data_IF_648664149057
#
_entry.id   IF_648664149057
#
_cell.length_a   1.000
_cell.length_b   1.000
_cell.length_c   1.000
_cell.angle_alpha   90.00
_cell.angle_beta   90.00
_cell.angle_gamma   90.00
#
_symmetry.space_group_name_H-M   'P 1'
#
loop_
_entity.id
_entity.type
_entity.pdbx_description
1 polymer ?
#
# COMPACT_ATOMS: atom_id res chain seq x y z
N UNK A 1 -0.29 58.80 -0.35
CA UNK A 1 -1.48 57.58 -0.84
C UNK A 1 -0.44 56.24 -1.44
N UNK A 2 0.20 56.37 -2.45
CA UNK A 2 1.29 55.94 -3.44
C UNK A 2 2.59 55.10 -2.40
N UNK A 3 2.67 55.62 -0.95
CA UNK A 3 3.58 54.64 -0.65
C UNK A 3 2.78 53.33 0.22
N UNK A 4 1.39 53.55 0.77
CA UNK A 4 0.13 52.99 1.21
C UNK A 4 0.05 51.97 0.02
N UNK A 5 -0.03 52.32 -1.00
CA UNK A 5 -0.18 51.05 -2.30
C UNK A 5 0.61 50.43 -2.20
N UNK A 6 2.18 50.76 -2.61
CA UNK A 6 3.51 49.58 -2.73
C UNK A 6 3.60 48.68 -1.36
N UNK A 7 2.74 49.89 -0.08
CA UNK A 7 3.38 48.95 1.21
C UNK A 7 1.99 47.59 0.96
N UNK A 8 1.09 47.64 0.46
CA UNK A 8 0.05 46.67 0.42
C UNK A 8 0.13 45.59 -0.79
N UNK A 9 0.82 46.46 -2.27
CA UNK A 9 1.44 45.26 -3.17
C UNK A 9 2.50 44.33 -2.44
N UNK A 10 3.30 44.78 -1.47
CA UNK A 10 4.36 43.97 -1.58
C UNK A 10 4.13 43.04 -0.36
N UNK A 11 3.09 43.23 0.40
CA UNK A 11 2.44 42.12 1.28
C UNK A 11 1.50 41.11 1.07
N UNK A 12 0.86 41.52 -0.71
CA UNK A 12 0.34 40.61 -1.31
C UNK A 12 1.32 39.61 -1.94
N UNK A 13 2.50 40.21 -1.74
CA UNK A 13 3.49 38.99 -3.05
C UNK A 13 3.94 38.07 -1.88
N UNK A 14 4.07 38.44 -0.69
CA UNK A 14 4.53 37.44 0.64
C UNK A 14 3.89 35.95 0.27
N UNK A 15 2.40 36.38 0.14
CA UNK A 15 1.74 35.12 0.69
C UNK A 15 1.68 33.74 -0.59
N UNK A 16 2.45 34.02 -1.22
CA UNK A 16 2.78 32.50 -2.80
C UNK A 16 4.17 31.65 -1.50
N UNK A 17 4.56 31.39 -0.84
CA UNK A 17 5.50 30.76 -0.49
C UNK A 17 4.92 29.23 -0.09
N UNK A 18 4.87 28.59 -1.34
CA UNK A 18 4.74 26.95 -1.53
C UNK A 18 5.75 26.18 -0.54
N UNK A 19 5.38 25.96 1.09
CA UNK A 19 6.03 25.18 2.19
C UNK A 19 6.30 23.89 1.82
N UNK A 20 7.79 23.79 1.78
CA UNK A 20 8.36 22.25 1.34
C UNK A 20 7.32 21.47 2.32
N UNK A 21 6.86 20.29 2.49
CA UNK A 21 6.89 19.85 2.90
C UNK A 21 8.15 19.24 3.79
N UNK A 22 8.05 18.85 5.04
CA UNK A 22 8.93 17.65 5.81
C UNK A 22 8.58 16.33 5.64
N UNK A 23 10.03 15.49 5.79
CA UNK A 23 10.67 14.43 5.64
C UNK A 23 9.15 13.60 6.14
N UNK A 24 8.90 13.76 6.77
CA UNK A 24 7.66 13.16 7.59
C UNK A 24 6.20 12.66 6.57
N UNK A 25 6.08 13.34 5.64
CA UNK A 25 4.80 12.82 4.74
C UNK A 25 5.75 11.47 4.36
N UNK A 26 6.85 11.21 4.39
CA UNK A 26 6.72 9.74 3.93
C UNK A 26 6.48 8.37 4.41
N UNK A 27 6.36 8.67 5.57
CA UNK A 27 6.77 7.83 7.24
C UNK A 27 4.83 6.69 6.66
N UNK A 28 3.71 7.46 6.14
CA UNK A 28 2.96 6.15 6.12
C UNK A 28 2.96 5.75 5.01
N UNK A 29 3.58 5.88 3.98
CA UNK A 29 3.70 4.98 2.61
C UNK A 29 4.89 3.91 3.21
N UNK A 30 5.63 4.63 3.48
CA UNK A 30 7.44 3.41 3.73
C UNK A 30 6.64 2.15 4.87
N UNK A 31 5.56 2.96 6.14
CA UNK A 31 5.13 2.11 6.78
C UNK A 31 3.99 0.85 6.22
N UNK A 32 3.12 1.49 5.43
CA UNK A 32 2.50 0.20 5.07
C UNK A 32 2.95 -0.26 3.85
N UNK A 33 4.44 0.12 3.02
CA UNK A 33 5.16 -1.10 2.64
C UNK A 33 5.77 -2.14 3.25
N UNK A 34 6.21 -1.79 4.43
CA UNK A 34 6.61 -2.49 5.43
C UNK A 34 5.80 -3.93 6.06
N UNK A 35 4.16 -3.12 5.95
CA UNK A 35 3.44 -4.37 6.55
C UNK A 35 3.15 -4.71 5.52
N UNK A 36 2.99 -4.90 4.10
CA UNK A 36 2.56 -5.18 3.12
C UNK A 36 3.52 -6.23 2.97
N UNK A 37 5.12 -5.93 2.54
CA UNK A 37 6.31 -6.98 2.96
C UNK A 37 5.90 -8.14 4.37
N UNK A 38 5.68 -7.71 5.21
CA UNK A 38 5.08 -8.40 6.33
C UNK A 38 4.15 -9.44 5.77
N UNK A 39 3.08 -8.98 5.57
CA UNK A 39 2.09 -9.72 5.22
C UNK A 39 2.30 -10.54 3.83
N UNK A 40 3.67 -10.85 3.19
CA UNK A 40 4.02 -11.43 2.27
C UNK A 40 3.73 -10.70 0.70
N UNK A 41 3.35 -9.57 0.88
CA UNK A 41 2.84 -9.22 -0.59
C UNK A 41 4.24 -9.53 -1.63
N UNK A 42 5.20 -9.71 -1.50
CA UNK A 42 6.01 -10.36 -2.37
C UNK A 42 5.90 -11.58 -2.63
N UNK A 43 5.71 -12.37 -2.58
CA UNK A 43 5.21 -13.85 -2.77
C UNK A 43 3.14 -13.38 -3.21
N UNK A 44 3.30 -13.22 -2.77
CA UNK A 44 0.82 -13.03 -2.96
C UNK A 44 1.01 -11.83 -3.54
N UNK A 45 0.91 -10.91 -4.15
CA UNK A 45 0.84 -9.46 -4.55
C UNK A 45 1.89 -8.79 -5.33
N UNK A 46 3.17 -9.54 -5.88
CA UNK A 46 4.26 -8.73 -6.34
C UNK A 46 4.12 -7.64 -7.49
N UNK A 47 3.33 -7.82 -7.83
CA UNK A 47 2.85 -6.63 -8.93
C UNK A 47 2.24 -5.23 -8.12
N UNK A 48 1.34 -5.35 -7.11
CA UNK A 48 1.23 -4.30 -6.16
C UNK A 48 2.66 -3.87 -5.70
N UNK A 49 3.52 -4.64 -4.83
CA UNK A 49 4.63 -3.97 -4.37
C UNK A 49 5.46 -3.41 -5.52
N UNK A 50 5.49 -4.04 -6.23
CA UNK A 50 6.53 -2.99 -7.22
C UNK A 50 5.87 -1.81 -7.87
N UNK A 51 4.54 -1.53 -7.54
CA UNK A 51 3.84 -0.20 -7.40
C UNK A 51 4.09 0.63 -6.75
N UNK A 52 3.78 0.18 -5.76
CA UNK A 52 4.19 1.01 -4.32
C UNK A 52 5.60 1.38 -4.17
N UNK A 53 6.21 0.55 -4.75
CA UNK A 53 8.06 1.41 -3.91
C UNK A 53 8.35 2.24 -5.77
N UNK A 54 8.05 1.82 -6.66
CA UNK A 54 8.28 2.26 -7.54
C UNK A 54 7.27 4.10 -7.71
N UNK A 55 6.50 4.02 -7.19
CA UNK A 55 5.27 5.18 -6.54
C UNK A 55 6.44 6.34 -5.51
N UNK A 56 6.81 5.65 -4.45
CA UNK A 56 7.35 6.13 -3.63
C UNK A 56 8.74 6.71 -3.90
N UNK A 57 9.68 5.52 -4.62
CA UNK A 57 10.74 6.51 -5.44
C UNK A 57 10.55 7.74 -6.11
N UNK A 58 8.54 7.56 -7.11
CA UNK A 58 8.99 8.59 -8.13
C UNK A 58 8.72 9.60 -6.80
N UNK A 59 7.93 9.55 -5.65
CA UNK A 59 7.78 10.97 -4.89
C UNK A 59 8.91 11.35 -4.26
N UNK A 60 9.97 11.14 -3.80
CA UNK A 60 11.19 11.39 -3.80
C UNK A 60 11.82 12.14 -4.80
N UNK A 61 11.90 11.78 -6.30
CA UNK A 61 12.34 12.23 -7.10
C UNK A 61 11.59 13.77 -7.61
N UNK A 62 10.38 13.10 -7.12
CA UNK A 62 9.43 14.50 -7.24
C UNK A 62 9.80 15.67 -6.46
N UNK A 63 9.70 15.10 -4.67
CA UNK A 63 10.36 16.01 -3.93
C UNK A 63 11.56 17.13 -4.20
N UNK A 64 12.57 16.27 -4.53
CA UNK A 64 13.75 16.83 -5.05
C UNK A 64 13.07 17.93 -5.87
N UNK A 65 12.84 17.67 -6.58
CA UNK A 65 12.81 18.39 -8.30
C UNK A 65 11.70 19.56 -7.48
N UNK A 66 11.20 19.66 -6.22
CA UNK A 66 10.20 20.97 -5.99
C UNK A 66 8.78 20.71 -6.52
N UNK A 67 8.40 19.52 -6.80
CA UNK A 67 6.98 19.33 -7.68
C UNK A 67 6.33 18.52 -6.40
N UNK A 68 6.14 19.54 -5.21
CA UNK A 68 5.55 18.86 -3.68
C UNK A 68 4.35 18.21 -4.40
N UNK A 69 3.07 18.64 -4.67
CA UNK A 69 1.81 17.95 -4.83
C UNK A 69 1.82 16.57 -5.07
N UNK A 70 2.32 17.00 -6.39
CA UNK A 70 2.92 15.48 -7.50
C UNK A 70 3.62 14.71 -6.23
N UNK A 71 4.67 14.90 -5.83
CA UNK A 71 4.81 13.94 -5.21
C UNK A 71 4.07 13.29 -3.83
N UNK A 72 3.20 14.11 -2.84
CA UNK A 72 2.08 14.28 -1.91
C UNK A 72 0.92 12.70 -2.54
N UNK A 73 0.62 13.21 -3.99
CA UNK A 73 0.03 12.42 -4.41
C UNK A 73 0.42 10.82 -4.79
N UNK A 74 1.73 11.23 -5.12
CA UNK A 74 2.49 9.52 -5.27
C UNK A 74 3.11 8.88 -4.30
N UNK A 75 2.61 9.47 -3.04
CA UNK A 75 2.73 8.88 -1.65
C UNK A 75 1.35 8.13 -1.48
N UNK A 76 0.01 8.90 -1.82
CA UNK A 76 -1.03 8.44 -1.40
C UNK A 76 -1.23 6.99 -2.77
N UNK A 77 -0.84 7.08 -3.94
CA UNK A 77 -0.30 5.69 -4.76
C UNK A 77 0.20 4.74 -3.83
N UNK A 78 1.76 5.09 -3.54
CA UNK A 78 2.12 3.77 -3.14
C UNK A 78 1.61 3.69 -2.08
N UNK A 79 0.94 4.16 -0.57
CA UNK A 79 -0.05 3.31 0.27
C UNK A 79 -1.33 2.81 -0.33
N UNK A 80 -1.76 3.30 -0.82
CA UNK A 80 -3.37 2.64 -1.88
C UNK A 80 -2.54 0.58 -2.44
N UNK A 81 -1.55 1.21 -3.23
CA UNK A 81 -0.96 -0.24 -3.44
C UNK A 81 -0.38 -0.92 -2.47
N UNK A 82 0.19 -0.58 -1.73
CA UNK A 82 0.72 -1.33 -0.98
C UNK A 82 -0.50 -1.88 0.29
N UNK A 83 -1.55 -1.39 0.43
CA UNK A 83 -2.59 -1.63 1.20
C UNK A 83 -3.39 -3.03 0.38
N UNK A 84 -3.55 -2.53 -0.67
CA UNK A 84 -4.18 -3.84 -1.99
C UNK A 84 -3.01 -5.19 -1.76
N UNK A 85 -1.93 -4.77 -1.89
CA UNK A 85 -0.96 -5.79 -1.59
C UNK A 85 -1.09 -6.70 -0.22
N UNK A 86 -1.67 -5.90 0.72
CA UNK A 86 -1.90 -6.49 2.17
C UNK A 86 -3.06 -6.91 2.21
N UNK A 87 -4.30 -7.15 1.09
CA UNK A 87 -5.45 -7.74 1.14
C UNK A 87 -5.49 -8.87 0.66
N UNK A 88 -4.26 -8.16 -0.68
CA UNK A 88 -4.47 -9.90 -1.73
C UNK A 88 -3.57 -10.85 -0.86
N UNK A 89 -2.50 -10.56 -0.48
CA UNK A 89 -1.63 -10.95 0.70
C UNK A 89 -2.81 -12.07 1.61
N UNK A 90 -3.36 -11.76 2.49
CA UNK A 90 -4.47 -11.94 3.24
C UNK A 90 -5.38 -13.11 2.61
N UNK A 91 -6.04 -12.73 1.78
CA UNK A 91 -6.84 -13.54 0.74
C UNK A 91 -5.96 -15.33 0.36
N UNK A 92 -5.50 -14.80 -0.61
CA UNK A 92 -3.98 -15.61 -0.83
C UNK A 92 -3.88 -16.62 0.40
N UNK A 93 -3.16 -16.16 1.76
CA UNK A 93 -3.26 -17.21 2.35
C UNK A 93 -4.33 -17.84 3.10
N UNK A 94 -5.26 -16.96 3.42
CA UNK A 94 -6.68 -17.63 3.44
C UNK A 94 -7.20 -19.19 2.50
N UNK A 95 -7.14 -18.91 1.29
CA UNK A 95 -7.42 -19.53 0.46
C UNK A 95 -6.36 -21.13 0.06
N UNK A 96 -5.50 -20.50 0.17
CA UNK A 96 -4.39 -21.76 0.43
C UNK A 96 -4.68 -22.57 1.49
N UNK A 97 -5.04 -22.14 2.96
CA UNK A 97 -5.56 -22.86 4.04
C UNK A 97 -6.71 -23.57 3.75
N UNK A 98 -7.71 -22.90 2.98
CA UNK A 98 -8.82 -23.17 2.85
C UNK A 98 -8.83 -24.68 1.85
N UNK A 99 -7.86 -24.55 0.89
CA UNK A 99 -7.51 -25.87 0.14
C UNK A 99 -6.84 -26.78 0.64
N UNK A 100 -6.30 -26.52 1.83
CA UNK A 100 -5.38 -27.81 2.48
C UNK A 100 -6.13 -28.60 3.45
N UNK A 101 -7.20 -27.72 4.03
CA UNK A 101 -8.31 -28.18 4.82
C UNK A 101 -9.51 -29.47 4.09
N UNK A 102 -9.66 -28.59 2.68
CA UNK A 102 -10.61 -29.26 1.72
C UNK A 102 -9.72 -30.67 1.45
N UNK A 103 -8.31 -30.77 1.17
CA UNK A 103 -8.17 -31.87 0.92
C UNK A 103 -7.92 -32.83 2.06
N UNK A 104 -7.51 -32.19 3.14
CA UNK A 104 -7.18 -33.00 4.47
C UNK A 104 -8.48 -33.86 4.33
N UNK A 105 -9.84 -33.22 4.87
CA UNK A 105 -11.44 -33.56 5.13
C UNK A 105 -11.69 -34.60 4.11
N UNK A 106 -11.11 -34.46 2.17
CA UNK A 106 -11.50 -35.59 1.74
C UNK A 106 -10.51 -36.96 2.15
N UNK A 107 -9.18 -37.20 2.16
CA UNK A 107 -8.36 -38.21 2.54
C UNK A 107 -8.55 -38.87 3.91
N UNK A 108 -9.60 -37.74 4.74
CA UNK A 108 -10.03 -37.96 5.91
C UNK A 108 -11.26 -39.15 5.85
N UNK A 109 -12.42 -38.73 4.87
CA UNK A 109 -13.56 -38.89 3.99
C UNK A 109 -12.89 -40.66 3.78
N UNK A 110 -11.79 -40.50 2.51
CA UNK A 110 -11.64 -41.87 2.30
C UNK A 110 -10.92 -43.07 2.93
N UNK A 111 -10.26 -42.07 3.94
CA UNK A 111 -10.02 -43.30 5.22
C UNK A 111 -11.37 -44.02 6.07
N UNK A 112 -12.27 -43.08 6.39
CA UNK A 112 -13.42 -43.75 6.69
C UNK A 112 -14.11 -44.69 6.31
N UNK A 113 -14.22 -43.97 4.88
CA UNK A 113 -14.90 -45.21 4.19
C UNK A 113 -14.39 -46.50 3.84
N UNK A 114 -12.79 -46.58 3.58
CA UNK A 114 -11.95 -47.82 3.57
C UNK A 114 -11.86 -48.40 4.81
N UNK A 115 -12.08 -47.85 5.86
CA UNK A 115 -11.89 -48.49 7.44
C UNK A 115 -13.19 -49.35 7.78
N UNK A 116 -14.56 -48.07 7.25
CA UNK A 116 -15.85 -48.95 8.15
C UNK A 116 -16.60 -49.26 6.87
N UNK A 117 -16.43 -49.27 5.60
CA UNK A 117 -17.29 -49.56 4.24
C UNK A 117 -18.44 -48.42 4.58
N UNK A 118 -19.21 -49.62 3.76
CA UNK A 118 -20.70 -48.81 3.25
C UNK A 118 -21.74 -48.37 4.57
N UNK A 119 -21.24 -48.58 5.65
CA UNK A 119 -22.11 -48.01 6.89
C UNK A 119 -21.95 -46.18 7.18
N UNK A 120 -21.21 -45.33 6.22
CA UNK A 120 -21.45 -44.47 6.42
C UNK A 120 -22.45 -43.46 5.14
N UNK A 121 -23.27 -44.41 4.62
CA UNK A 121 -24.10 -43.45 3.31
C UNK A 121 -25.02 -42.80 3.56
#
# INVERSE_FOLDING_TARGET
MKLIFISIACLVLAACATTRPGPEIFEPAEKTIQAAEAAGGDEFAPVEMRFAREKLASAHLGMEKQKYEVSVYLLEEAEINAELAIEKSRTAKVRRQVNELRKSNEELKEKLLSTFGSDFK
#
